data_IF_306466076125
#
_entry.id   IF_306466076125
#
_cell.length_a   1.000
_cell.length_b   1.000
_cell.length_c   1.000
_cell.angle_alpha   90.00
_cell.angle_beta   90.00
_cell.angle_gamma   90.00
#
_symmetry.space_group_name_H-M   'P 1'
#
loop_
_entity.id
_entity.type
_entity.pdbx_description
1 polymer ?
#
# COMPACT_ATOMS: atom_id res chain seq x y z
N UNK A 1 -36.03 -12.68 -7.64
CA UNK A 1 -34.95 -12.94 -8.15
C UNK A 1 -33.77 -13.47 -7.46
N UNK A 2 -32.88 -14.22 -7.11
CA UNK A 2 -32.05 -14.07 -6.56
C UNK A 2 -30.89 -13.42 -7.65
N UNK A 3 -30.25 -12.84 -7.00
CA UNK A 3 -28.97 -11.94 -7.91
C UNK A 3 -28.23 -13.21 -8.40
N UNK A 4 -27.89 -12.84 -9.69
CA UNK A 4 -26.91 -14.02 -10.45
C UNK A 4 -25.35 -13.16 -9.72
N UNK A 5 -24.92 -15.23 -9.83
CA UNK A 5 -23.44 -15.39 -9.13
C UNK A 5 -22.98 -13.99 -9.55
N UNK A 6 -22.32 -13.43 -10.74
CA UNK A 6 -22.07 -12.19 -11.57
C UNK A 6 -22.44 -11.18 -10.41
N UNK A 7 -23.75 -10.82 -10.01
CA UNK A 7 -24.34 -9.42 -9.50
C UNK A 7 -23.71 -9.33 -7.80
N UNK A 8 -23.79 -11.18 -7.45
CA UNK A 8 -23.48 -11.18 -5.74
C UNK A 8 -21.90 -10.65 -5.71
N UNK A 9 -21.23 -11.55 -5.85
CA UNK A 9 -19.49 -11.17 -6.48
C UNK A 9 -19.10 -9.97 -6.66
N UNK A 10 -19.93 -9.14 -7.85
CA UNK A 10 -19.79 -7.66 -7.97
C UNK A 10 -19.93 -6.71 -6.64
N UNK A 11 -21.23 -7.03 -5.56
CA UNK A 11 -21.45 -6.45 -4.50
C UNK A 11 -20.49 -6.98 -4.29
N UNK A 12 -20.11 -7.99 -2.83
CA UNK A 12 -18.94 -8.70 -2.30
C UNK A 12 -17.23 -7.46 -2.14
N UNK A 13 -17.23 -7.30 -3.47
CA UNK A 13 -16.01 -6.74 -4.20
C UNK A 13 -16.21 -5.24 -4.00
N UNK A 14 -17.16 -4.48 -4.65
CA UNK A 14 -17.60 -2.89 -4.36
C UNK A 14 -17.50 -2.83 -2.48
N UNK A 15 -18.53 -3.83 -2.08
CA UNK A 15 -18.13 -3.51 -0.23
C UNK A 15 -16.73 -3.54 0.12
N UNK A 16 -15.88 -4.48 -0.30
CA UNK A 16 -14.85 -4.27 0.11
C UNK A 16 -13.39 -3.00 -0.35
N UNK A 17 -14.22 -2.34 -1.85
CA UNK A 17 -13.38 -1.49 -2.00
C UNK A 17 -14.22 -0.38 -1.46
N UNK A 18 -15.13 0.09 -0.38
CA UNK A 18 -15.50 0.64 0.23
C UNK A 18 -14.76 1.21 1.50
N UNK A 19 -14.56 -0.37 1.71
CA UNK A 19 -13.86 -0.48 2.93
C UNK A 19 -12.56 -0.07 2.97
N UNK A 20 -11.77 -0.34 1.66
CA UNK A 20 -10.24 0.53 1.10
C UNK A 20 -10.54 2.07 1.07
N UNK A 21 -11.47 2.42 1.14
CA UNK A 21 -11.87 3.39 0.56
C UNK A 21 -11.65 4.30 2.04
N UNK A 22 -12.42 3.66 2.87
CA UNK A 22 -12.82 4.46 4.17
C UNK A 22 -11.41 4.65 5.36
N UNK A 23 -10.20 3.93 4.54
CA UNK A 23 -8.86 3.88 5.28
C UNK A 23 -8.30 4.95 5.09
N UNK A 24 -8.58 6.05 4.18
CA UNK A 24 -8.13 7.20 3.47
C UNK A 24 -7.72 8.00 4.58
N UNK A 25 -8.21 8.26 5.79
CA UNK A 25 -7.99 8.78 6.94
C UNK A 25 -6.50 8.27 7.54
N UNK A 26 -6.35 6.90 7.74
CA UNK A 26 -5.12 6.44 8.01
C UNK A 26 -3.83 6.10 6.94
N UNK A 27 -4.61 6.50 5.77
CA UNK A 27 -2.79 6.28 4.48
C UNK A 27 -2.28 7.22 4.52
N UNK A 28 -1.09 7.26 4.58
CA UNK A 28 -0.01 8.16 4.40
C UNK A 28 0.00 9.84 3.55
N UNK A 29 -1.14 9.19 2.25
CA UNK A 29 -1.49 10.62 1.42
C UNK A 29 -3.07 10.91 2.03
N UNK A 30 -3.55 10.31 2.99
CA UNK A 30 -4.33 11.12 3.59
C UNK A 30 -3.96 11.86 4.73
N UNK A 31 -3.20 11.43 5.30
CA UNK A 31 -2.57 12.52 6.20
C UNK A 31 -1.45 13.90 5.90
N UNK A 32 -1.15 13.21 4.79
CA UNK A 32 -0.05 14.71 4.02
C UNK A 32 -0.71 15.52 4.34
N UNK A 33 -1.80 16.28 3.63
CA UNK A 33 -2.64 17.44 3.63
C UNK A 33 -2.84 18.02 4.93
N UNK A 34 -2.68 17.61 6.01
CA UNK A 34 -2.91 18.18 7.36
C UNK A 34 -1.30 18.42 8.05
N UNK A 35 0.10 18.16 7.18
CA UNK A 35 0.96 18.21 7.91
C UNK A 35 1.53 19.99 8.04
N UNK A 36 1.38 20.64 7.23
CA UNK A 36 1.18 22.49 7.07
C UNK A 36 0.34 22.83 8.20
N UNK A 37 -0.82 22.41 8.42
CA UNK A 37 -1.77 22.81 9.41
C UNK A 37 -1.63 22.62 10.87
N UNK A 38 -1.02 21.35 11.24
CA UNK A 38 -0.90 20.76 12.33
C UNK A 38 0.75 21.34 12.54
N UNK A 39 1.42 21.49 11.90
CA UNK A 39 2.77 22.02 12.16
C UNK A 39 2.64 23.59 12.62
N UNK A 40 2.25 23.98 12.08
CA UNK A 40 1.87 25.73 12.34
C UNK A 40 0.59 25.48 13.74
N UNK A 41 -0.34 25.14 13.78
CA UNK A 41 -1.16 25.21 14.70
C UNK A 41 -0.64 24.44 16.56
N UNK A 42 0.18 23.91 16.12
CA UNK A 42 1.11 23.13 17.23
C UNK A 42 2.22 23.61 17.74
N UNK A 43 2.46 24.63 17.04
CA UNK A 43 3.76 25.56 16.89
C UNK A 43 5.24 24.29 16.91
N UNK A 44 5.53 23.38 16.18
CA UNK A 44 6.31 22.28 16.06
C UNK A 44 6.68 22.20 15.08
N UNK A 45 8.20 22.34 14.35
CA UNK A 45 8.89 21.63 13.15
C UNK A 45 8.43 19.95 13.06
N UNK A 46 8.57 20.40 10.91
CA UNK A 46 8.19 19.09 10.62
C UNK A 46 8.89 18.15 10.87
N UNK A 47 10.16 18.10 11.04
CA UNK A 47 11.19 17.02 11.51
C UNK A 47 10.67 15.92 13.16
N UNK A 48 9.62 17.46 13.78
CA UNK A 48 8.93 16.50 15.44
C UNK A 48 7.97 15.88 14.44
N UNK A 49 6.93 16.44 13.92
CA UNK A 49 5.64 15.79 13.42
C UNK A 49 6.10 14.43 12.60
N UNK A 50 7.29 14.39 12.07
CA UNK A 50 7.53 13.05 10.97
C UNK A 50 7.96 12.41 11.83
N UNK A 51 8.72 12.42 13.21
CA UNK A 51 9.12 11.73 14.43
C UNK A 51 7.79 11.27 14.46
N UNK A 52 6.96 11.78 14.98
CA UNK A 52 5.84 11.69 16.12
C UNK A 52 5.39 10.42 14.96
N UNK A 53 4.91 10.38 14.20
CA UNK A 53 4.29 9.87 13.11
C UNK A 53 5.31 8.81 12.17
N UNK A 54 6.70 8.68 12.85
CA UNK A 54 7.44 7.14 12.73
C UNK A 54 7.03 6.82 14.29
N UNK A 55 6.64 7.04 15.09
CA UNK A 55 6.71 6.23 16.55
C UNK A 55 5.47 5.74 16.48
N UNK A 56 4.34 6.66 15.71
CA UNK A 56 2.79 6.14 15.79
C UNK A 56 2.80 4.86 14.96
N UNK A 57 3.30 5.09 13.72
CA UNK A 57 3.34 4.09 12.39
C UNK A 57 4.26 2.88 12.79
N UNK A 58 5.54 2.78 13.84
CA UNK A 58 5.89 1.64 14.41
C UNK A 58 5.46 0.68 15.32
N UNK A 59 4.96 1.68 16.49
CA UNK A 59 3.64 1.17 17.56
C UNK A 59 2.52 0.16 16.77
N UNK A 60 2.11 0.93 15.51
CA UNK A 60 0.95 0.39 14.88
C UNK A 60 1.24 -0.94 13.83
N UNK A 61 2.36 -1.50 13.37
CA UNK A 61 2.75 -2.45 13.25
C UNK A 61 2.41 -3.72 13.72
N UNK A 62 1.83 -3.86 15.32
CA UNK A 62 2.01 -4.77 16.34
C UNK A 62 0.78 -5.05 16.07
N UNK A 63 -0.44 -4.09 15.53
CA UNK A 63 -1.66 -4.46 15.85
C UNK A 63 -2.91 -5.17 15.00
N UNK A 64 -1.98 -5.64 13.54
CA UNK A 64 -2.60 -6.43 12.61
C UNK A 64 -2.89 -8.03 13.18
N UNK A 65 -1.72 -8.26 13.85
CA UNK A 65 -1.86 -9.73 14.56
C UNK A 65 -2.95 -9.94 15.33
N UNK A 66 -3.02 -9.09 16.35
CA UNK A 66 -4.25 -8.81 17.27
C UNK A 66 -5.55 -8.92 16.66
N UNK A 67 -5.74 -8.11 15.26
CA UNK A 67 -7.03 -7.98 15.12
C UNK A 67 -7.47 -8.75 13.68
N UNK A 68 -6.44 -9.48 12.98
CA UNK A 68 -6.19 -10.74 12.40
C UNK A 68 -7.21 -11.84 13.37
N UNK A 69 -6.51 -12.04 14.30
CA UNK A 69 -7.22 -12.99 15.26
C UNK A 69 -8.56 -12.76 15.52
N UNK A 70 -8.70 -11.53 15.85
CA UNK A 70 -10.38 -11.39 16.12
C UNK A 70 -11.13 -11.33 15.15
N UNK A 71 -10.21 -11.20 13.94
CA UNK A 71 -11.68 -11.10 12.75
C UNK A 71 -11.73 -12.61 12.19
N UNK A 72 -11.25 -13.07 12.67
CA UNK A 72 -11.36 -15.13 12.57
C UNK A 72 -12.03 -15.14 13.91
N UNK A 73 -12.09 -14.83 14.90
CA UNK A 73 -13.25 -15.13 16.06
C UNK A 73 -14.64 -14.50 15.96
N UNK A 74 -14.18 -13.56 16.22
CA UNK A 74 -15.94 -12.77 16.23
C UNK A 74 -16.83 -12.57 14.71
N UNK A 75 -15.51 -12.45 13.62
CA UNK A 75 -16.21 -12.82 12.66
C UNK A 75 -16.06 -10.99 11.73
N UNK A 76 -15.93 -10.99 10.43
CA UNK A 76 -15.27 -10.06 9.83
C UNK A 76 -16.39 -8.83 9.95
N UNK A 77 -17.82 -8.82 10.15
CA UNK A 77 -18.71 -7.52 9.95
C UNK A 77 -18.51 -6.82 11.34
N UNK A 78 -18.02 -8.12 12.73
CA UNK A 78 -17.99 -7.65 14.10
C UNK A 78 -16.65 -6.86 14.33
N UNK A 79 -15.82 -7.45 13.66
CA UNK A 79 -14.62 -6.60 14.06
C UNK A 79 -14.45 -5.64 12.93
N UNK A 80 -15.42 -5.16 12.15
CA UNK A 80 -15.29 -3.29 11.00
C UNK A 80 -16.20 -2.82 12.27
N UNK A 81 -16.97 -3.22 12.75
CA UNK A 81 -17.91 -2.45 13.73
C UNK A 81 -16.56 -1.54 14.66
N UNK A 82 -15.87 -2.81 15.58
CA UNK A 82 -14.33 -2.22 16.29
C UNK A 82 -13.92 -1.08 15.69
N UNK A 83 -12.92 -1.73 14.49
CA UNK A 83 -12.23 -0.98 13.42
C UNK A 83 -13.03 0.36 13.08
N UNK A 84 -14.17 0.31 12.71
CA UNK A 84 -14.65 1.85 11.87
C UNK A 84 -14.90 2.81 13.52
N UNK A 85 -15.49 2.30 14.54
CA UNK A 85 -15.09 3.15 15.78
C UNK A 85 -14.07 3.80 16.54
N UNK A 86 -12.91 2.63 16.23
CA UNK A 86 -11.93 3.30 17.03
C UNK A 86 -10.94 4.21 15.66
N UNK A 87 -11.02 3.96 14.82
CA UNK A 87 -10.97 4.89 13.41
C UNK A 87 -11.45 6.32 13.29
N UNK A 88 -12.60 6.14 13.93
CA UNK A 88 -13.69 7.60 14.22
C UNK A 88 -13.17 7.97 15.52
N UNK A 89 -12.67 7.43 16.41
CA UNK A 89 -12.41 7.88 17.56
C UNK A 89 -10.74 8.25 17.15
N UNK A 90 -10.36 7.84 16.55
CA UNK A 90 -8.50 8.43 16.50
C UNK A 90 -8.54 9.28 15.69
N UNK A 91 -9.59 9.60 14.92
CA UNK A 91 -9.36 11.24 13.89
C UNK A 91 -10.21 11.76 15.08
N UNK A 92 -11.11 11.95 15.49
CA UNK A 92 -11.44 12.78 17.11
C UNK A 92 -10.49 13.16 17.96
N UNK A 93 -9.50 12.42 18.14
CA UNK A 93 -8.47 12.61 18.77
C UNK A 93 -7.40 12.62 18.70
N UNK A 94 -7.17 13.35 16.76
CA UNK A 94 -6.17 13.78 16.08
C UNK A 94 -6.79 15.39 16.05
N UNK A 95 -7.83 15.58 15.54
CA UNK A 95 -8.84 16.82 15.99
C UNK A 95 -8.36 17.64 17.24
N UNK A 96 -8.66 17.06 18.33
CA UNK A 96 -8.50 17.27 19.43
C UNK A 96 -6.79 17.34 20.48
N UNK A 97 -6.46 16.70 19.71
CA UNK A 97 -4.92 16.93 20.05
C UNK A 97 -4.07 18.68 20.63
N UNK A 98 -3.68 18.80 21.40
CA UNK A 98 -2.69 20.23 22.02
C UNK A 98 -1.35 20.11 22.08
N UNK A 99 -1.08 18.58 21.71
CA UNK A 99 0.38 18.13 21.55
C UNK A 99 1.09 17.29 20.52
N UNK A 100 1.84 17.02 20.07
CA UNK A 100 2.22 15.76 19.30
C UNK A 100 2.22 14.69 20.33
N UNK A 101 2.41 14.48 21.83
CA UNK A 101 2.06 13.42 22.52
C UNK A 101 0.84 12.75 21.85
N UNK A 102 -0.41 13.38 22.22
CA UNK A 102 -1.78 13.24 22.05
C UNK A 102 -1.27 12.68 20.53
N UNK A 103 -1.70 13.53 19.74
CA UNK A 103 -1.28 13.58 18.17
C UNK A 103 -0.67 12.12 17.63
N UNK A 104 0.84 11.77 18.49
CA UNK A 104 1.10 9.91 18.27
C UNK A 104 0.21 8.93 18.48
N UNK A 105 -0.29 9.03 19.91
CA UNK A 105 -1.39 7.99 19.97
C UNK A 105 -1.78 7.92 19.00
N UNK A 106 -3.38 9.39 18.18
CA UNK A 106 -3.84 9.70 17.44
C UNK A 106 -3.42 9.05 15.86
N UNK A 107 -2.51 8.81 15.67
CA UNK A 107 -1.12 9.05 14.93
C UNK A 107 -1.71 7.33 14.77
N UNK A 108 -1.02 6.60 15.88
CA UNK A 108 -1.42 5.02 16.29
C UNK A 108 -2.26 4.61 16.07
N UNK A 109 -3.75 5.08 16.50
CA UNK A 109 -5.24 4.73 16.15
C UNK A 109 -5.51 4.61 14.62
N UNK A 110 -5.17 5.84 13.91
CA UNK A 110 -5.31 6.15 12.51
C UNK A 110 -4.89 5.45 11.73
N UNK A 111 -3.17 4.90 12.05
CA UNK A 111 -2.75 3.88 11.03
C UNK A 111 -3.31 2.34 11.44
N UNK A 112 -3.22 1.98 13.20
CA UNK A 112 -3.62 1.08 13.09
C UNK A 112 -4.95 0.04 12.64
N UNK A 113 -6.02 1.24 12.58
CA UNK A 113 -7.47 1.56 12.30
C UNK A 113 -7.72 1.34 10.79
N UNK A 114 -7.17 2.58 10.42
CA UNK A 114 -7.05 3.26 9.02
C UNK A 114 -6.13 2.22 7.96
N UNK A 115 -5.05 2.18 8.22
CA UNK A 115 -4.18 1.51 7.25
C UNK A 115 -4.13 0.06 7.27
N UNK A 116 -4.44 -0.37 8.70
CA UNK A 116 -4.25 -1.60 8.66
C UNK A 116 -5.46 -2.28 8.93
N UNK A 117 -6.52 -2.24 9.80
CA UNK A 117 -7.93 -2.06 10.16
C UNK A 117 -8.52 -2.44 8.81
N UNK A 118 -8.78 -1.39 8.43
CA UNK A 118 -9.70 -1.62 7.30
C UNK A 118 -9.55 -2.48 5.61
N UNK A 119 -8.08 -2.21 5.31
CA UNK A 119 -7.72 -2.86 4.44
C UNK A 119 -7.70 -4.57 5.05
N UNK A 120 -7.48 -4.30 6.08
CA UNK A 120 -7.31 -6.23 6.78
C UNK A 120 -8.87 -6.69 6.53
N UNK A 121 -9.64 -5.75 7.22
CA UNK A 121 -11.30 -6.48 6.98
C UNK A 121 -11.62 -6.46 5.54
N UNK A 122 -11.51 -5.80 4.81
CA UNK A 122 -12.05 -5.77 3.33
C UNK A 122 -11.47 -7.22 2.19
N UNK A 123 -10.18 -7.26 2.69
CA UNK A 123 -8.97 -8.13 2.11
C UNK A 123 -9.89 -9.33 2.61
N UNK A 124 -10.00 -10.05 4.10
CA UNK A 124 -10.29 -11.13 4.48
C UNK A 124 -11.72 -11.52 4.30
N UNK A 125 -13.08 -10.05 4.36
CA UNK A 125 -14.65 -10.49 3.64
C UNK A 125 -14.05 -10.58 2.12
N UNK A 126 -13.64 -10.31 1.41
CA UNK A 126 -13.20 -11.15 0.01
C UNK A 126 -12.90 -11.99 -0.40
N UNK A 127 -12.15 -12.71 0.26
CA UNK A 127 -10.90 -13.86 0.59
C UNK A 127 -12.11 -14.98 0.95
N UNK A 128 -13.16 -14.73 1.97
CA UNK A 128 -13.89 -15.83 2.66
C UNK A 128 -15.05 -16.04 1.89
N UNK A 129 -15.36 -14.73 0.95
CA UNK A 129 -17.12 -14.75 0.60
C UNK A 129 -16.26 -14.99 -1.03
N UNK A 130 -15.38 -15.01 -1.61
CA UNK A 130 -15.17 -15.46 -3.24
C UNK A 130 -14.48 -16.04 -3.55
N UNK A 131 -15.06 -17.49 -3.75
CA UNK A 131 -14.10 -18.81 -3.72
C UNK A 131 -13.19 -18.82 -5.20
N UNK A 132 -14.30 -18.64 -6.10
CA UNK A 132 -13.70 -18.83 -8.07
C UNK A 132 -13.06 -17.67 -8.17
N UNK A 133 -11.60 -17.92 -8.41
CA UNK A 133 -10.92 -16.62 -8.99
C UNK A 133 -10.43 -15.69 -7.68
N UNK A 134 -10.21 -16.10 -6.91
CA UNK A 134 -9.94 -15.66 -5.22
C UNK A 134 -8.96 -14.37 -5.82
N UNK A 135 -7.88 -14.81 -6.23
CA UNK A 135 -6.79 -13.46 -6.98
C UNK A 135 -7.24 -12.56 -7.38
N UNK A 136 -7.97 -12.99 -8.50
CA UNK A 136 -8.75 -11.52 -9.28
C UNK A 136 -9.68 -10.63 -8.48
N UNK A 137 -10.16 -11.21 -7.95
CA UNK A 137 -11.25 -10.65 -7.26
C UNK A 137 -10.23 -9.53 -5.90
N UNK A 138 -9.75 -10.22 -5.27
CA UNK A 138 -8.23 -9.63 -4.55
C UNK A 138 -7.54 -8.45 -5.37
N UNK A 139 -7.03 -8.88 -6.51
CA UNK A 139 -6.84 -7.74 -7.44
C UNK A 139 -7.66 -6.60 -7.78
N UNK A 140 -8.74 -7.00 -7.95
CA UNK A 140 -9.93 -6.01 -8.30
C UNK A 140 -10.08 -5.53 -7.29
N UNK A 141 -10.37 -5.90 -5.87
CA UNK A 141 -10.22 -5.12 -4.42
C UNK A 141 -9.24 -3.88 -4.48
N UNK A 142 -8.26 -4.55 -4.67
CA UNK A 142 -7.01 -3.75 -4.20
C UNK A 142 -7.04 -2.31 -5.58
N UNK A 143 -6.96 -2.55 -6.96
CA UNK A 143 -6.90 -1.74 -8.21
C UNK A 143 -8.21 -0.61 -7.27
N UNK A 144 -9.32 -0.91 -7.37
CA UNK A 144 -10.58 -0.05 -7.40
C UNK A 144 -10.50 0.20 -5.61
N UNK A 145 -9.68 -0.07 -4.64
CA UNK A 145 -10.13 0.23 -3.43
C UNK A 145 -8.99 1.32 -3.22
N UNK A 146 -7.81 0.92 -3.35
CA UNK A 146 -6.64 1.99 -3.56
C UNK A 146 -6.86 2.99 -4.21
N UNK A 147 -7.22 2.98 -5.77
CA UNK A 147 -7.88 4.19 -6.43
C UNK A 147 -8.53 5.23 -5.60
N UNK A 148 -9.15 4.42 -4.84
CA UNK A 148 -10.55 5.40 -4.20
C UNK A 148 -9.55 5.97 -2.88
N UNK A 149 -8.84 5.61 -2.46
CA UNK A 149 -8.01 6.26 -1.16
C UNK A 149 -7.45 7.70 -1.61
N UNK A 150 -7.38 8.19 -3.08
CA UNK A 150 -6.70 9.04 -3.64
C UNK A 150 -7.77 10.48 -3.49
N UNK A 151 -9.16 9.91 -3.01
CA UNK A 151 -10.30 10.97 -3.00
C UNK A 151 -10.43 11.56 -1.57
N UNK A 152 -9.48 10.94 -0.56
CA UNK A 152 -9.44 11.56 1.13
C UNK A 152 -8.60 12.32 0.61
N UNK A 153 -6.91 13.10 0.39
CA UNK A 153 -6.47 13.95 0.43
C UNK A 153 -6.87 15.09 -0.63
N UNK A 154 -7.79 14.66 -2.10
CA UNK A 154 -8.20 15.68 -2.35
C UNK A 154 -9.49 16.19 -1.82
N UNK A 155 -10.83 15.68 -0.87
CA UNK A 155 -11.34 16.18 -0.21
C UNK A 155 -11.14 16.95 1.19
N UNK A 156 -9.89 16.80 1.71
CA UNK A 156 -9.58 17.08 2.94
C UNK A 156 -8.77 18.69 2.39
N UNK A 157 -8.19 18.36 1.21
CA UNK A 157 -7.30 19.32 1.07
C UNK A 157 -8.92 21.03 0.77
N UNK A 158 -9.75 20.75 0.08
CA UNK A 158 -11.06 21.43 -0.02
C UNK A 158 -11.32 21.78 1.35
N UNK A 159 -11.32 20.46 2.34
CA UNK A 159 -12.37 20.93 3.20
C UNK A 159 -11.59 21.72 4.28
N UNK A 160 -10.18 21.22 4.13
CA UNK A 160 -9.20 22.43 5.51
C UNK A 160 -9.43 23.99 5.15
N UNK A 161 -9.33 24.48 3.85
CA UNK A 161 -9.06 25.67 4.01
C UNK A 161 -10.85 26.34 4.73
N UNK A 162 -11.58 25.52 4.18
CA UNK A 162 -13.28 25.94 4.94
C UNK A 162 -13.82 26.13 6.27
N UNK A 163 -13.21 24.69 6.50
CA UNK A 163 -13.90 24.35 7.92
C UNK A 163 -12.37 24.55 8.89
N UNK A 164 -11.31 24.20 9.02
CA UNK A 164 -9.95 23.96 9.47
C UNK A 164 -9.70 22.62 9.48
N UNK A 165 -8.61 22.02 9.71
CA UNK A 165 -8.10 20.88 9.84
C UNK A 165 -8.36 19.97 11.24
N UNK A 166 -9.01 20.46 11.66
CA UNK A 166 -9.44 20.11 13.12
C UNK A 166 -11.01 19.36 12.92
N UNK A 167 -11.85 20.24 12.49
CA UNK A 167 -13.51 19.78 11.86
C UNK A 167 -13.49 18.89 10.80
N UNK A 168 -12.34 19.20 9.78
CA UNK A 168 -12.15 18.03 8.57
C UNK A 168 -11.99 17.03 9.04
N UNK A 169 -10.80 16.42 10.30
CA UNK A 169 -10.38 15.13 11.44
C UNK A 169 -11.91 14.77 11.64
N UNK A 170 -12.53 15.36 12.22
CA UNK A 170 -13.76 14.86 12.98
C UNK A 170 -14.87 13.95 11.79
N UNK A 171 -15.17 15.37 10.76
CA UNK A 171 -15.91 14.91 10.04
C UNK A 171 -15.50 13.54 8.65
N UNK A 172 -14.58 13.56 8.83
CA UNK A 172 -13.79 12.49 7.92
C UNK A 172 -13.95 11.06 9.30
N UNK A 173 -13.53 11.51 10.16
CA UNK A 173 -14.22 10.27 11.84
C UNK A 173 -15.26 9.87 11.19
N UNK A 174 -16.25 10.86 11.09
CA UNK A 174 -18.10 10.60 12.02
C UNK A 174 -18.23 9.94 10.24
N UNK A 175 -17.71 10.09 8.84
CA UNK A 175 -18.34 9.43 7.97
C UNK A 175 -17.64 7.94 7.71
N UNK A 176 -16.76 7.79 8.40
CA UNK A 176 -15.73 6.46 8.73
C UNK A 176 -16.69 5.43 9.30
N UNK A 177 -17.35 6.38 10.37
CA UNK A 177 -18.08 5.31 11.50
C UNK A 177 -19.65 5.44 10.84
N UNK A 178 -20.44 6.28 10.21
CA UNK A 178 -21.07 6.09 9.90
C UNK A 178 -21.20 4.77 9.09
N UNK A 179 -20.77 4.92 7.32
CA UNK A 179 -20.25 3.83 6.13
C UNK A 179 -19.61 3.07 6.82
N UNK A 180 -19.00 2.75 7.92
CA UNK A 180 -18.41 1.78 8.29
C UNK A 180 -19.77 0.62 9.23
N UNK A 181 -20.20 1.21 10.04
CA UNK A 181 -21.41 0.81 10.78
C UNK A 181 -22.38 0.27 9.94
N UNK A 182 -23.03 1.11 8.81
CA UNK A 182 -23.89 0.62 7.61
C UNK A 182 -23.26 -0.79 6.80
N UNK A 183 -22.04 -0.11 6.08
CA UNK A 183 -21.23 -1.35 5.72
C UNK A 183 -20.93 -2.68 6.15
N UNK A 184 -21.17 -2.62 7.58
CA UNK A 184 -20.79 -3.75 8.25
C UNK A 184 -22.65 -5.13 8.47
N UNK A 185 -22.98 -4.03 8.59
CA UNK A 185 -24.98 -4.88 8.26
C UNK A 185 -25.16 -5.58 7.08
N UNK A 186 -24.53 -4.95 6.34
CA UNK A 186 -24.61 -5.25 4.62
C UNK A 186 -23.86 -6.37 4.46
N UNK A 187 -22.45 -6.34 5.15
CA UNK A 187 -21.87 -7.48 5.33
C UNK A 187 -22.60 -8.98 6.11
N UNK A 188 -23.26 -8.60 7.07
CA UNK A 188 -24.10 -9.71 7.54
C UNK A 188 -24.89 -9.95 6.70
N UNK A 189 -25.41 -9.17 6.01
CA UNK A 189 -27.03 -9.89 4.90
C UNK A 189 -26.14 -10.46 4.02
N UNK A 190 -25.12 -10.01 3.29
CA UNK A 190 -24.34 -10.84 2.31
C UNK A 190 -23.99 -12.03 2.40
N UNK A 191 -23.44 -12.14 3.94
CA UNK A 191 -23.13 -13.65 4.87
C UNK A 191 -24.36 -14.53 4.80
N UNK A 192 -25.19 -14.34 5.64
CA UNK A 192 -26.56 -14.89 5.68
C UNK A 192 -27.65 -15.69 4.45
N UNK A 193 -27.26 -15.23 2.88
CA UNK A 193 -28.17 -15.29 1.94
C UNK A 193 -27.41 -16.71 1.30
N UNK A 194 -25.88 -16.82 1.62
CA UNK A 194 -24.96 -18.40 1.44
C UNK A 194 -23.80 -18.49 2.46
N UNK A 195 -24.24 -19.78 3.01
CA UNK A 195 -23.44 -20.24 3.91
C UNK A 195 -22.05 -20.66 3.12
N UNK A 196 -21.27 -20.42 3.41
CA UNK A 196 -19.89 -20.86 2.74
C UNK A 196 -19.37 -22.56 2.82
N UNK A 197 -19.30 -23.07 1.78
CA UNK A 197 -18.73 -24.33 1.71
C UNK A 197 -17.34 -24.38 2.43
N UNK A 198 -16.71 -25.30 3.25
CA UNK A 198 -15.85 -25.09 4.11
C UNK A 198 -14.60 -25.12 2.86
N UNK A 199 -13.71 -24.52 3.19
CA UNK A 199 -11.99 -24.38 2.61
C UNK A 199 -11.60 -26.12 2.25
N UNK A 200 -11.66 -26.75 1.00
CA UNK A 200 -10.74 -27.69 1.04
C UNK A 200 -9.36 -27.00 0.46
N UNK A 201 -7.97 -27.60 1.13
CA UNK A 201 -7.08 -27.03 1.41
C UNK A 201 -6.64 -27.81 -0.44
N UNK A 202 -6.52 -26.70 -1.00
CA UNK A 202 -5.94 -26.59 -2.46
C UNK A 202 -4.58 -28.09 -2.22
N UNK A 203 -4.83 -28.61 -3.16
CA UNK A 203 -3.47 -29.63 -3.62
C UNK A 203 -2.05 -29.22 -3.45
N UNK A 204 -1.35 -29.21 -2.52
CA UNK A 204 0.23 -28.38 -2.78
C UNK A 204 1.05 -29.34 -2.69
N UNK A 205 0.96 -30.30 -3.45
CA UNK A 205 2.01 -31.50 -4.08
C UNK A 205 2.31 -31.32 -5.75
N UNK A 206 3.10 -30.87 -6.10
CA UNK A 206 4.28 -30.84 -7.45
C UNK A 206 5.30 -30.46 -6.32
N UNK A 207 6.14 -31.56 -6.78
CA UNK A 207 7.24 -31.78 -6.63
C UNK A 207 8.47 -30.28 -7.23
N UNK A 208 8.12 -29.27 -6.31
CA UNK A 208 9.20 -28.29 -7.22
C UNK A 208 10.63 -27.93 -6.91
N UNK A 209 11.06 -28.52 -8.12
CA UNK A 209 12.91 -28.21 -8.32
C UNK A 209 13.19 -26.93 -8.20
N UNK A 210 13.48 -26.89 -6.81
CA UNK A 210 13.81 -25.71 -6.12
C UNK A 210 15.84 -25.13 -6.63
N UNK A 211 15.34 -23.72 -6.89
CA UNK A 211 16.74 -23.38 -7.04
C UNK A 211 18.04 -23.41 -5.96
N UNK A 212 19.54 -23.50 -6.26
CA UNK A 212 19.71 -23.63 -5.45
C UNK A 212 19.89 -22.59 -3.97
N UNK A 213 19.85 -23.25 -2.29
CA UNK A 213 19.66 -22.33 -1.17
C UNK A 213 20.12 -20.98 -1.57
N UNK A 214 21.45 -20.66 -1.93
CA UNK A 214 22.57 -19.43 -1.95
C UNK A 214 21.59 -18.51 -2.81
N UNK A 215 21.22 -19.12 -4.25
CA UNK A 215 20.19 -18.14 -5.10
C UNK A 215 19.40 -17.96 -5.03
N UNK A 216 18.40 -18.79 -3.76
CA UNK A 216 16.99 -18.38 -3.09
C UNK A 216 17.63 -17.47 -2.44
N UNK A 217 17.99 -17.58 -2.07
CA UNK A 217 18.75 -16.48 -0.45
C UNK A 217 18.92 -15.13 -1.21
N UNK A 218 19.52 -14.97 -2.03
CA UNK A 218 19.99 -13.76 -3.19
C UNK A 218 19.25 -13.26 -3.88
N UNK A 219 17.95 -13.79 -4.23
CA UNK A 219 16.54 -13.30 -5.07
C UNK A 219 15.88 -13.06 -4.16
N UNK A 220 15.45 -13.61 -2.76
CA UNK A 220 14.90 -12.81 -1.55
C UNK A 220 15.63 -11.71 -1.40
N UNK A 221 16.62 -11.97 -0.70
CA UNK A 221 17.56 -10.24 -0.60
C UNK A 221 17.36 -8.70 -1.66
N UNK A 222 17.31 -9.59 -3.04
CA UNK A 222 17.14 -8.21 -4.25
C UNK A 222 15.72 -7.91 -3.75
N UNK A 223 14.75 -8.82 -3.70
CA UNK A 223 13.29 -8.48 -3.66
C UNK A 223 13.07 -7.72 -2.94
N UNK A 224 13.47 -8.27 -1.87
CA UNK A 224 13.33 -7.41 -0.31
C UNK A 224 13.67 -5.96 -0.46
N UNK A 225 15.01 -6.15 -1.33
CA UNK A 225 15.41 -4.78 -1.15
C UNK A 225 14.50 -3.22 -1.89
N UNK A 226 14.38 -3.94 -3.45
CA UNK A 226 13.48 -3.88 -4.68
C UNK A 226 12.30 -3.02 -3.36
N UNK A 227 11.55 -4.05 -2.81
CA UNK A 227 10.58 -3.88 -2.53
C UNK A 227 10.15 -2.65 -1.01
N UNK A 228 11.38 -2.84 -0.21
CA UNK A 228 11.45 -1.99 0.57
C UNK A 228 12.10 -0.54 0.47
N UNK A 229 12.95 -0.58 -0.38
CA UNK A 229 13.23 0.74 -1.42
C UNK A 229 11.92 2.14 -1.74
N UNK A 230 11.32 0.61 -2.57
CA UNK A 230 9.78 1.37 -3.35
C UNK A 230 9.07 1.98 -2.22
N UNK A 231 8.78 0.93 -1.39
CA UNK A 231 7.61 1.34 0.02
C UNK A 231 8.46 2.86 0.41
N UNK A 232 9.95 2.68 0.69
CA UNK A 232 10.41 3.76 1.46
C UNK A 232 10.03 4.99 -0.04
N UNK A 233 10.20 5.36 -0.70
CA UNK A 233 10.41 6.42 -1.94
C UNK A 233 9.19 6.69 -2.07
N UNK A 234 8.20 5.74 -2.41
CA UNK A 234 6.75 6.01 -2.29
C UNK A 234 6.28 6.73 -1.05
N UNK A 235 6.24 6.41 -0.10
CA UNK A 235 5.87 6.60 1.42
C UNK A 235 6.31 8.09 1.60
N UNK A 236 7.98 8.43 1.45
CA UNK A 236 8.09 9.75 1.40
C UNK A 236 7.91 10.64 0.34
N UNK A 237 7.60 10.63 -0.34
CA UNK A 237 6.92 11.13 -1.57
C UNK A 237 5.38 11.43 -1.83
N UNK A 238 4.44 10.46 -1.10
CA UNK A 238 3.30 10.35 -0.56
C UNK A 238 3.09 11.47 0.51
N UNK A 239 3.93 11.37 1.56
CA UNK A 239 3.72 12.16 2.59
C UNK A 239 4.23 13.69 2.88
N UNK A 240 5.19 13.88 1.52
CA UNK A 240 5.45 15.22 1.62
C UNK A 240 5.37 15.92 0.03
N UNK A 241 4.22 15.14 -0.58
CA UNK A 241 3.70 15.25 -1.67
C UNK A 241 3.43 17.01 -2.03
N UNK A 242 2.51 17.16 -1.06
CA UNK A 242 2.34 18.95 -1.10
C UNK A 242 3.25 19.55 -1.05
N UNK A 243 4.50 19.70 -0.22
CA UNK A 243 5.58 20.41 -0.02
C UNK A 243 6.13 20.15 -1.56
N UNK A 244 7.04 19.56 -2.02
CA UNK A 244 7.38 18.67 -3.03
C UNK A 244 7.57 19.49 -4.11
N UNK A 245 5.84 19.48 -4.29
CA UNK A 245 5.04 20.04 -5.96
C UNK A 245 4.67 21.52 -5.06
N UNK A 246 4.90 22.08 -3.96
CA UNK A 246 4.79 23.06 -3.58
C UNK A 246 5.92 24.17 -4.05
N UNK A 247 7.07 23.37 -4.03
CA UNK A 247 8.26 24.19 -4.17
C UNK A 247 8.61 24.03 -5.98
N UNK A 248 7.41 23.49 -6.43
CA UNK A 248 7.48 23.65 -7.98
C UNK A 248 6.14 24.55 -8.43
N UNK A 249 5.65 25.01 -7.56
CA UNK A 249 4.56 25.84 -7.71
C UNK A 249 3.37 25.69 -7.85
N UNK A 250 2.89 24.14 -7.82
CA UNK A 250 1.77 23.48 -7.70
C UNK A 250 1.41 24.11 -6.41
N UNK A 251 -0.32 24.29 -6.32
CA UNK A 251 -0.83 24.32 -5.39
C UNK A 251 -1.18 23.23 -4.81
N UNK A 252 -1.13 23.56 -3.09
CA UNK A 252 -1.87 22.39 -1.88
C UNK A 252 -2.80 21.39 -3.00
N UNK A 253 -4.19 22.64 -3.13
CA UNK A 253 -5.17 21.32 -3.63
C UNK A 253 -4.83 20.38 -4.76
N UNK A 254 -3.84 21.07 -5.89
CA UNK A 254 -3.60 20.65 -7.10
C UNK A 254 -2.55 19.07 -6.91
N UNK A 255 -1.61 19.42 -5.96
CA UNK A 255 -0.59 18.35 -5.46
C UNK A 255 -1.63 17.13 -4.88
N UNK A 256 -2.55 17.74 -3.92
CA UNK A 256 -3.58 16.44 -3.27
C UNK A 256 -4.40 15.43 -4.18
N UNK A 257 -4.51 16.65 -5.14
CA UNK A 257 -5.57 16.22 -6.57
C UNK A 257 -4.89 14.75 -7.57
N UNK A 258 -3.52 14.79 -7.51
CA UNK A 258 -2.30 14.92 -7.61
C UNK A 258 -2.40 12.79 -7.75
N UNK A 259 -2.70 12.72 -6.29
CA UNK A 259 -3.12 10.96 -5.96
C UNK A 259 -4.07 10.66 -6.46
N UNK A 260 -4.81 11.43 -7.78
CA UNK A 260 -5.98 10.53 -8.26
C UNK A 260 -5.28 9.81 -9.42
N UNK A 261 -4.32 10.33 -10.06
CA UNK A 261 -4.16 10.10 -11.49
C UNK A 261 -2.86 8.73 -11.25
N UNK A 262 -2.42 9.11 -10.00
CA UNK A 262 -1.40 8.34 -9.33
C UNK A 262 -1.79 7.02 -9.32
N UNK A 263 -2.91 7.05 -8.25
CA UNK A 263 -3.90 5.47 -8.28
C UNK A 263 -4.29 4.89 -9.40
N UNK A 264 -4.83 5.82 -10.10
CA UNK A 264 -5.54 5.48 -11.29
C UNK A 264 -4.45 4.49 -12.22
N UNK A 265 -3.28 5.07 -12.20
CA UNK A 265 -1.89 4.55 -12.93
C UNK A 265 -1.69 3.29 -12.75
N UNK A 266 -1.13 3.42 -11.07
CA UNK A 266 -0.84 1.75 -10.14
C UNK A 266 -2.05 1.24 -10.90
N UNK A 267 -3.25 1.12 -10.44
CA UNK A 267 -4.21 0.09 -10.45
C UNK A 267 -4.00 -0.27 -12.04
N UNK A 268 -3.87 0.86 -13.09
CA UNK A 268 -4.05 -0.04 -14.56
C UNK A 268 -2.53 -0.82 -14.54
N UNK A 269 -1.04 -0.34 -13.78
CA UNK A 269 -0.21 -1.34 -13.86
C UNK A 269 -0.04 -2.61 -12.98
N UNK A 270 -0.81 -2.54 -11.89
CA UNK A 270 -1.05 -3.75 -11.65
C UNK A 270 -2.35 -5.06 -12.04
N UNK A 271 -3.14 -4.08 -13.09
CA UNK A 271 -3.58 -5.37 -13.69
C UNK A 271 -2.87 -6.00 -14.88
N UNK A 272 -1.98 -5.38 -15.58
CA UNK A 272 -1.32 -5.90 -17.02
C UNK A 272 0.61 -6.25 -16.32
N UNK A 273 1.12 -5.67 -15.21
CA UNK A 273 2.47 -6.08 -15.58
C UNK A 273 2.65 -7.32 -15.09
N UNK A 274 1.67 -8.44 -14.12
CA UNK A 274 1.50 -9.65 -13.53
C UNK A 274 2.17 -10.26 -15.16
N UNK A 275 1.33 -10.45 -16.30
CA UNK A 275 1.57 -11.08 -17.16
C UNK A 275 3.27 -10.86 -17.90
N UNK A 276 3.42 -9.60 -17.79
CA UNK A 276 4.79 -9.52 -18.59
C UNK A 276 5.76 -9.53 -17.41
N UNK A 277 5.97 -9.90 -16.47
CA UNK A 277 6.87 -10.57 -15.40
C UNK A 277 6.96 -11.65 -15.36
N UNK A 278 5.64 -12.59 -15.95
CA UNK A 278 5.79 -14.24 -16.22
C UNK A 278 6.98 -14.50 -17.58
N UNK A 279 6.70 -13.48 -18.43
CA UNK A 279 7.90 -13.60 -19.64
C UNK A 279 9.24 -13.48 -19.67
N UNK A 280 9.50 -12.02 -18.44
CA UNK A 280 10.75 -11.84 -18.43
C UNK A 280 11.61 -12.27 -17.52
N UNK A 281 12.90 -12.42 -17.80
CA UNK A 281 13.92 -13.13 -16.85
C UNK A 281 14.12 -12.58 -15.67
N UNK A 282 13.71 -12.92 -14.54
CA UNK A 282 13.43 -12.12 -13.19
C UNK A 282 15.04 -11.48 -12.92
N UNK A 283 16.10 -11.65 -13.58
CA UNK A 283 17.36 -11.08 -13.45
C UNK A 283 17.13 -9.30 -13.39
N UNK A 284 16.58 -8.75 -15.03
CA UNK A 284 15.87 -8.38 -15.71
C UNK A 284 14.94 -7.52 -15.01
N UNK A 285 13.74 -7.96 -14.73
CA UNK A 285 12.43 -7.40 -13.91
C UNK A 285 12.91 -6.55 -12.50
N UNK A 286 13.76 -6.75 -11.53
CA UNK A 286 13.84 -6.08 -10.68
C UNK A 286 14.94 -4.80 -11.13
N UNK A 287 16.22 -4.68 -11.78
CA UNK A 287 16.71 -3.70 -12.06
C UNK A 287 15.60 -2.40 -12.81
N UNK A 288 14.97 -3.11 -14.04
CA UNK A 288 13.95 -2.20 -14.52
C UNK A 288 12.97 -1.46 -13.84
N UNK A 289 12.34 -2.19 -12.60
CA UNK A 289 12.09 -1.09 -11.86
C UNK A 289 12.18 -0.65 -11.14
N UNK A 290 13.61 -0.98 -10.60
CA UNK A 290 14.52 -0.11 -9.72
C UNK A 290 14.85 1.20 -10.75
N UNK A 291 15.11 1.25 -11.95
CA UNK A 291 15.59 2.23 -13.33
C UNK A 291 14.15 2.74 -13.38
N UNK A 292 13.24 2.36 -13.36
CA UNK A 292 11.61 3.29 -13.56
C UNK A 292 11.82 4.10 -12.26
N UNK A 293 11.35 3.76 -11.13
CA UNK A 293 11.10 4.56 -9.92
C UNK A 293 12.47 5.60 -9.56
N UNK A 294 13.61 5.11 -10.27
CA UNK A 294 14.40 6.62 -9.93
C UNK A 294 14.14 7.55 -10.90
N UNK A 295 13.60 6.80 -12.48
CA UNK A 295 13.30 7.88 -13.36
C UNK A 295 12.13 8.77 -13.13
N UNK A 296 11.18 7.71 -12.52
CA UNK A 296 9.69 8.17 -11.96
C UNK A 296 9.98 9.89 -10.73
N UNK A 297 11.09 9.56 -10.21
CA UNK A 297 11.51 10.33 -8.69
C UNK A 297 12.14 11.50 -9.35
N UNK A 298 13.29 11.28 -10.34
CA UNK A 298 13.83 12.28 -10.97
C UNK A 298 12.64 13.41 -11.90
N UNK A 299 11.77 12.85 -12.69
CA UNK A 299 10.56 13.28 -13.01
C UNK A 299 10.65 14.29 -12.38
N UNK A 300 10.50 14.75 -11.15
CA UNK A 300 9.75 15.96 -10.09
C UNK A 300 10.62 17.26 -10.39
N UNK A 301 11.93 17.08 -10.93
CA UNK A 301 12.77 18.04 -11.50
C UNK A 301 12.16 18.72 -12.31
N UNK A 302 11.48 17.96 -13.15
CA UNK A 302 10.78 18.77 -14.69
C UNK A 302 9.36 19.06 -14.50
N UNK A 303 8.57 19.21 -13.30
CA UNK A 303 7.52 19.60 -13.10
C UNK A 303 7.52 21.30 -12.80
N UNK A 304 6.65 21.54 -13.94
CA UNK A 304 6.88 23.07 -14.08
C UNK A 304 5.62 23.58 -14.28
N UNK A 305 4.14 22.93 -14.28
CA UNK A 305 3.14 22.80 -14.31
C UNK A 305 2.03 22.01 -13.33
N UNK A 306 0.80 22.23 -13.71
CA UNK A 306 0.04 20.94 -13.62
C UNK A 306 0.19 19.23 -14.19
N UNK A 307 0.38 19.62 -15.36
CA UNK A 307 0.13 18.48 -16.16
C UNK A 307 1.28 17.93 -15.91
N UNK A 308 2.51 18.50 -15.67
CA UNK A 308 4.03 18.04 -15.38
C UNK A 308 3.69 17.00 -14.12
N UNK A 309 3.19 17.98 -12.94
CA UNK A 309 2.63 17.00 -11.79
C UNK A 309 1.49 15.79 -11.98
N UNK A 310 0.91 15.95 -13.11
CA UNK A 310 0.40 14.59 -13.17
C UNK A 310 0.94 14.05 -13.67
N UNK A 311 1.62 14.08 -14.79
CA UNK A 311 2.93 13.23 -15.43
C UNK A 311 3.77 12.44 -14.34
N UNK A 312 4.24 13.20 -13.14
CA UNK A 312 5.36 12.73 -12.04
C UNK A 312 4.49 11.87 -11.34
N UNK A 313 2.89 11.93 -10.78
CA UNK A 313 1.88 10.84 -10.48
C UNK A 313 1.93 9.64 -10.85
N UNK A 314 1.59 10.07 -12.22
CA UNK A 314 1.28 8.58 -12.95
C UNK A 314 2.56 7.78 -12.95
N UNK A 315 3.79 8.13 -13.47
CA UNK A 315 5.17 7.80 -13.41
C UNK A 315 5.57 6.96 -12.29
N UNK A 316 5.29 8.08 -10.51
CA UNK A 316 5.53 7.37 -9.48
C UNK A 316 4.52 6.19 -9.17
N UNK A 317 3.24 6.26 -9.20
CA UNK A 317 2.22 5.28 -8.95
C UNK A 317 2.41 3.71 -10.30
N UNK A 318 2.98 4.51 -11.50
CA UNK A 318 3.12 2.86 -12.03
C UNK A 318 4.68 2.36 -11.64
N UNK A 319 5.56 2.85 -11.47
CA UNK A 319 6.92 2.29 -10.78
C UNK A 319 6.51 1.83 -9.74
N UNK A 320 5.71 1.93 -8.79
CA UNK A 320 5.58 1.40 -7.14
C UNK A 320 4.93 -0.05 -7.23
N UNK A 321 3.71 -0.32 -8.45
CA UNK A 321 3.19 -1.01 -8.69
C UNK A 321 3.50 -1.89 -9.48
N UNK A 322 4.67 -1.59 -10.71
CA UNK A 322 5.11 -2.70 -11.31
C UNK A 322 6.10 -3.54 -10.34
N UNK A 323 6.95 -2.84 -9.28
CA UNK A 323 7.62 -3.08 -8.36
C UNK A 323 6.67 -4.55 -7.27
N UNK A 324 5.28 -3.90 -7.02
CA UNK A 324 4.58 -4.63 -5.90
C UNK A 324 4.31 -5.56 -7.08
N UNK A 325 3.95 -5.69 -8.10
CA UNK A 325 3.82 -6.90 -9.27
C UNK A 325 4.56 -7.93 -9.18
N UNK A 326 5.98 -7.77 -9.46
CA UNK A 326 6.94 -8.08 -9.58
C UNK A 326 7.69 -8.81 -8.64
N UNK A 327 7.60 -8.13 -7.15
CA UNK A 327 7.43 -9.26 -5.74
C UNK A 327 6.79 -10.52 -5.47
N UNK A 328 5.43 -10.22 -5.92
CA UNK A 328 4.64 -10.88 -5.85
C UNK A 328 4.82 -12.20 -6.69
N UNK A 329 5.11 -12.06 -8.14
CA UNK A 329 5.57 -13.18 -9.02
C UNK A 329 7.04 -13.79 -8.79
N UNK A 330 8.28 -13.06 -8.42
CA UNK A 330 9.37 -13.50 -8.27
C UNK A 330 9.42 -14.71 -7.05
N UNK A 331 8.87 -13.68 -5.93
CA UNK A 331 8.83 -14.69 -4.71
C UNK A 331 8.56 -16.15 -4.79
N UNK A 332 7.10 -16.02 -5.61
CA UNK A 332 6.48 -17.46 -5.73
C UNK A 332 7.52 -18.08 -6.60
N UNK A 333 7.86 -17.75 -7.59
CA UNK A 333 9.08 -18.64 -8.46
C UNK A 333 9.67 -18.90 -8.06
N UNK A 334 11.11 -18.05 -7.38
CA UNK A 334 12.29 -18.31 -6.86
C UNK A 334 12.51 -19.39 -5.73
N UNK A 335 11.08 -19.00 -4.39
CA UNK A 335 11.40 -19.39 -2.79
C UNK A 335 10.04 -21.10 -3.21
N UNK A 336 9.28 -20.51 -4.24
CA UNK A 336 8.03 -22.28 -4.42
C UNK A 336 6.74 -21.77 -3.07
N UNK A 337 6.12 -22.78 -3.31
CA UNK A 337 4.98 -21.93 -2.83
C UNK A 337 4.76 -22.12 -1.37
N UNK A 338 5.97 -23.58 -0.98
CA UNK A 338 5.63 -24.38 0.52
C UNK A 338 5.99 -22.94 1.79
N UNK A 339 7.43 -22.27 1.51
CA UNK A 339 7.56 -21.64 2.50
C UNK A 339 7.16 -19.82 2.14
N UNK A 340 6.70 -20.17 1.55
CA UNK A 340 6.09 -18.61 0.80
C UNK A 340 5.45 -17.56 1.75
N UNK A 341 4.60 -17.85 2.57
CA UNK A 341 4.08 -17.11 3.75
C UNK A 341 5.19 -16.93 4.89
N UNK A 342 6.37 -17.29 5.05
CA UNK A 342 7.16 -17.25 5.66
C UNK A 342 8.08 -16.34 5.31
N UNK A 343 8.17 -16.17 4.19
CA UNK A 343 9.84 -15.10 3.51
C UNK A 343 8.50 -13.77 3.53
N UNK A 344 7.10 -13.84 2.56
CA UNK A 344 6.30 -12.67 2.49
C UNK A 344 6.46 -11.86 3.97
N UNK A 345 5.88 -12.63 4.83
CA UNK A 345 6.11 -12.04 6.16
C UNK A 345 6.98 -11.26 6.83
N UNK A 346 8.48 -11.87 6.63
CA UNK A 346 9.99 -11.46 6.86
C UNK A 346 9.97 -10.36 5.95
N UNK A 347 9.80 -10.21 4.54
CA UNK A 347 9.85 -9.25 3.45
C UNK A 347 9.19 -8.13 3.67
N UNK A 348 7.17 -8.18 4.17
CA UNK A 348 6.79 -7.45 4.37
C UNK A 348 6.90 -6.70 6.27
N UNK A 349 7.27 -7.21 6.82
CA UNK A 349 8.64 -6.88 8.11
C UNK A 349 9.36 -5.83 7.65
N UNK A 350 10.38 -5.66 6.65
CA UNK A 350 11.53 -4.50 6.39
C UNK A 350 10.35 -3.51 5.50
N UNK A 351 9.28 -4.08 4.80
CA UNK A 351 8.53 -2.96 4.03
C UNK A 351 8.25 -1.87 5.10
N UNK A 352 7.45 -2.23 6.26
CA UNK A 352 6.53 -1.82 7.26
C UNK A 352 7.76 -0.40 7.86
N UNK A 353 8.88 -1.27 8.32
CA UNK A 353 10.17 -0.20 8.18
C UNK A 353 10.70 0.35 7.99
N UNK A 354 10.85 0.17 6.43
CA UNK A 354 10.72 0.95 5.59
C UNK A 354 10.60 2.15 5.25
N UNK A 355 8.76 1.64 5.48
CA UNK A 355 7.51 2.83 4.86
C UNK A 355 7.33 3.70 6.46
N UNK A 356 7.95 2.96 7.90
CA UNK A 356 7.96 3.94 8.78
C UNK A 356 8.67 5.30 8.82
N UNK A 357 10.02 4.57 8.68
CA UNK A 357 10.99 5.69 8.41
C UNK A 357 11.36 6.89 7.54
N UNK A 358 10.58 5.97 6.43
CA UNK A 358 10.87 7.29 4.99
C UNK A 358 10.33 8.56 5.64
N UNK A 359 9.21 8.90 5.76
CA UNK A 359 8.99 10.52 5.86
C UNK A 359 9.88 11.17 6.88
N UNK A 360 10.46 10.48 7.96
CA UNK A 360 10.97 11.16 9.30
C UNK A 360 13.06 11.27 8.42
N UNK A 361 13.01 10.25 7.88
CA UNK A 361 14.59 10.51 6.91
C UNK A 361 14.04 11.08 5.61
N UNK A 362 13.51 11.47 5.15
CA UNK A 362 13.31 12.16 3.49
C UNK A 362 13.35 13.78 4.49
N UNK A 363 12.74 14.07 5.36
CA UNK A 363 12.86 15.63 6.06
C UNK A 363 14.24 15.83 6.12
N UNK A 364 14.92 14.82 7.16
CA UNK A 364 16.08 15.38 7.70
C UNK A 364 16.85 15.48 6.28
N UNK A 365 16.94 14.51 5.45
CA UNK A 365 17.59 14.89 4.25
C UNK A 365 16.78 16.22 3.06
N UNK A 366 15.91 16.64 3.39
CA UNK A 366 15.42 18.04 2.89
C UNK A 366 16.07 18.94 3.75
N UNK A 367 16.10 18.96 5.05
CA UNK A 367 16.83 19.58 6.05
C UNK A 367 18.32 20.10 5.56
N UNK A 368 18.84 19.02 5.59
CA UNK A 368 19.86 19.00 5.07
C UNK A 368 20.85 19.08 3.59
N UNK A 369 19.54 19.69 2.39
CA UNK A 369 19.99 19.52 1.28
C UNK A 369 19.09 20.96 0.70
N UNK A 370 18.68 21.35 1.72
CA UNK A 370 17.77 22.99 1.83
C UNK A 370 16.32 22.98 1.32
N UNK A 371 15.90 22.16 0.39
CA UNK A 371 14.63 21.69 -0.43
C UNK A 371 14.01 20.34 -0.06
N UNK A 372 12.95 20.28 -0.19
CA UNK A 372 12.26 18.63 -0.79
C UNK A 372 12.62 18.29 -2.01
N UNK A 373 12.58 19.04 -2.98
CA UNK A 373 13.39 19.13 -4.59
C UNK A 373 14.54 18.24 -4.54
N UNK A 374 15.37 19.23 -3.47
CA UNK A 374 16.87 18.84 -3.78
C UNK A 374 16.93 17.12 -3.08
N UNK A 375 15.86 17.08 -1.76
CA UNK A 375 15.58 15.77 -1.03
C UNK A 375 15.12 14.63 -1.93
N UNK A 376 14.26 15.01 -3.26
CA UNK A 376 13.71 14.12 -4.11
C UNK A 376 14.80 13.71 -5.11
N UNK A 377 16.00 14.16 -5.70
CA UNK A 377 16.95 13.62 -6.38
C UNK A 377 17.70 12.93 -5.65
N UNK A 378 18.10 13.57 -4.71
CA UNK A 378 19.11 12.61 -3.54
C UNK A 378 18.70 11.05 -3.53
N UNK A 379 17.55 11.18 -3.04
CA UNK A 379 16.58 10.15 -2.94
C UNK A 379 16.69 8.43 -4.17
N UNK A 380 16.61 9.51 -5.35
CA UNK A 380 17.59 8.83 -6.47
C UNK A 380 18.33 7.33 -6.44
N UNK A 381 19.19 8.19 -5.64
CA UNK A 381 20.36 6.98 -5.87
C UNK A 381 20.36 6.10 -5.03
N UNK A 382 19.36 5.93 -4.32
CA UNK A 382 18.73 4.44 -3.68
C UNK A 382 17.83 3.45 -4.42
N UNK A 383 16.71 3.70 -5.40
CA UNK A 383 16.84 2.52 -6.51
C UNK A 383 17.84 2.48 -7.58
N UNK A 384 18.76 3.23 -7.85
CA UNK A 384 19.89 2.78 -8.99
C UNK A 384 20.61 2.16 -8.29
N UNK A 385 21.44 2.02 -6.75
CA UNK A 385 22.02 1.84 -5.95
C UNK A 385 21.63 -0.01 -6.23
N UNK A 386 19.92 -0.08 -5.47
CA UNK A 386 19.15 -1.30 -5.21
C UNK A 386 19.43 -1.84 -7.13
N UNK A 387 19.11 -1.65 -8.25
CA UNK A 387 19.25 -1.91 -9.64
C UNK A 387 20.98 -2.21 -9.68
N UNK A 388 22.12 -1.66 -9.22
CA UNK A 388 22.94 -1.59 -9.36
C UNK A 388 23.60 -3.16 -9.06
N UNK A 389 22.97 -3.66 -7.50
CA UNK A 389 22.91 -4.61 -6.97
C UNK A 389 22.73 -5.81 -7.37
N UNK A 390 21.32 -5.50 -8.05
CA UNK A 390 20.75 -6.60 -8.34
C UNK A 390 20.89 -7.38 -9.96
N UNK A 391 21.73 -6.39 -10.83
CA UNK A 391 22.51 -6.28 -11.59
C UNK A 391 23.92 -7.86 -11.93
N UNK A 392 24.56 -6.92 -10.49
CA UNK A 392 25.97 -8.07 -10.96
C UNK A 392 25.13 -9.36 -9.57
N UNK A 393 24.35 -8.86 -8.78
CA UNK A 393 24.14 -10.37 -8.03
C UNK A 393 23.49 -11.56 -8.61
N UNK A 394 23.77 -13.05 -8.53
CA UNK A 394 23.70 -14.23 -9.05
C UNK A 394 22.74 -14.27 -8.16
N UNK A 395 21.62 -14.41 -9.13
CA UNK A 395 19.87 -14.71 -9.33
C UNK A 395 19.27 -15.98 -9.53
N UNK A 396 18.59 -16.74 -9.09
CA UNK A 396 17.53 -17.91 -9.67
C UNK A 396 17.43 -17.40 -11.13
N UNK A 397 17.95 -18.53 -12.19
CA UNK A 397 17.29 -18.57 -13.87
C UNK A 397 15.67 -19.17 -13.53
N UNK A 398 15.09 -18.40 -14.27
CA UNK A 398 13.75 -19.19 -14.40
C UNK A 398 14.00 -20.97 -14.55
N UNK A 399 12.54 -21.04 -13.86
CA UNK A 399 11.74 -22.61 -14.03
C UNK A 399 12.39 -23.61 -15.64
N UNK A 400 13.48 -23.97 -15.80
CA UNK A 400 14.02 -24.41 -16.87
C UNK A 400 12.70 -26.08 -16.73
N UNK A 401 11.60 -25.78 -17.79
CA UNK A 401 11.13 -26.79 -17.74
C UNK A 401 11.92 -28.25 -18.17
N UNK A 402 12.17 -29.01 -17.32
CA UNK A 402 12.96 -30.02 -17.97
C UNK A 402 11.98 -31.07 -18.61
N UNK A 403 12.37 -30.86 -19.85
CA UNK A 403 11.30 -31.87 -20.91
C UNK A 403 11.50 -33.33 -20.27
N UNK A 404 10.36 -33.35 -19.79
CA UNK A 404 9.92 -35.01 -19.56
C UNK A 404 10.29 -35.93 -21.26
N UNK A 405 11.63 -36.11 -20.91
CA UNK A 405 11.67 -37.49 -21.46
C UNK A 405 10.75 -38.35 -22.18
N UNK A 406 10.02 -38.50 -23.29
CA UNK A 406 9.82 -39.29 -23.52
C UNK A 406 10.34 -40.79 -23.76
N UNK A 407 10.51 -41.45 -22.69
CA UNK A 407 10.88 -43.02 -22.62
C UNK A 407 10.69 -43.93 -24.09
N UNK A 408 11.44 -43.77 -24.84
CA UNK A 408 10.83 -44.36 -25.89
C UNK A 408 10.71 -45.82 -25.24
N UNK A 409 9.71 -46.68 -25.12
CA UNK A 409 9.61 -47.58 -25.15
C UNK A 409 9.89 -48.61 -26.71
N UNK A 410 11.14 -49.17 -27.08
CA UNK A 410 11.61 -50.01 -27.97
C UNK A 410 12.38 -51.60 -26.90
N UNK A 411 11.73 -52.23 -27.21
CA UNK A 411 11.95 -53.72 -26.28
C UNK A 411 11.05 -54.47 -26.39
#
# INVERSE_FOLDING_TARGET
MPPTRNRRRRSIILTGAVLIALSGPGQTAGFSVFVDPITEALDVTRSQLTFAYLIGTLAASTTGTWLGRRLDRDGVASGLRLVAVALGTAAVLAALSPNLIVLTVAIYGLRSFGQTGMTLSASVFVAKNVVERRGAALGLLTAVGGSAIALTPLIASRLIPEFGWRSTWVLLGAVVVVVGLITSTRMVRLRLEHPNPLDEPGDTSADEVLAPKNLRRNGFLVVTAGYATTGFVSTALAFHQIAVLGERGISATAAAGNFVPQSLAAAAVALGVGRLVDRVPGRIVIPVDMVLLAAAVGSVSFVDSNLGAVGFGIALGSAASAMAASEGTLLARWIGTATLGTWRGRMTSVMVISTAIAPFAFTLIADAAGSFSAAARLVVILPLAVAIVALVTPLPEGRTRVGVGTASSDG
#
